data_IF_156836847618
#
_entry.id   IF_156836847618
#
_cell.length_a   1.000
_cell.length_b   1.000
_cell.length_c   1.000
_cell.angle_alpha   90.00
_cell.angle_beta   90.00
_cell.angle_gamma   90.00
#
_symmetry.space_group_name_H-M   'P 1'
#
loop_
_entity.id
_entity.type
_entity.pdbx_description
1 polymer ?
#
# COMPACT_ATOMS: atom_id res chain seq x y z
N UNK A 1 31.17 -16.72 13.58
CA UNK A 1 30.00 -17.31 14.45
C UNK A 1 30.33 -17.38 15.60
N UNK A 2 29.40 -17.59 16.99
CA UNK A 2 28.04 -17.26 16.53
C UNK A 2 27.44 -16.27 17.86
N UNK A 3 26.43 -15.51 17.66
CA UNK A 3 25.39 -15.51 19.17
C UNK A 3 25.32 -14.27 19.34
N UNK A 4 24.86 -13.05 18.37
CA UNK A 4 23.52 -12.10 19.01
C UNK A 4 22.27 -12.60 19.06
N UNK A 5 22.00 -12.70 20.57
CA UNK A 5 20.32 -13.29 20.85
C UNK A 5 19.72 -12.33 20.41
N UNK A 6 18.37 -12.81 20.30
CA UNK A 6 16.66 -12.21 20.30
C UNK A 6 16.53 -11.48 21.18
N UNK A 7 16.16 -10.31 21.09
CA UNK A 7 15.72 -9.49 22.36
C UNK A 7 13.72 -9.43 21.74
N UNK A 8 13.23 -10.64 22.13
CA UNK A 8 12.35 -10.55 22.69
C UNK A 8 11.52 -10.01 23.64
N UNK A 9 11.13 -8.48 23.80
CA UNK A 9 10.41 -7.71 24.31
C UNK A 9 9.17 -7.66 24.27
N UNK A 10 8.72 -8.79 25.38
CA UNK A 10 6.98 -9.01 25.80
C UNK A 10 6.54 -7.68 25.87
N UNK A 11 5.57 -7.19 25.40
CA UNK A 11 4.34 -5.86 25.45
C UNK A 11 3.31 -6.76 25.80
N UNK A 12 2.81 -6.62 27.71
CA UNK A 12 1.56 -7.69 27.90
C UNK A 12 0.55 -5.87 27.36
N UNK A 13 -0.48 -6.79 26.94
CA UNK A 13 -1.82 -6.48 26.90
C UNK A 13 -2.27 -4.45 26.63
N UNK A 14 -3.22 -4.58 25.66
CA UNK A 14 -4.47 -3.70 25.85
C UNK A 14 -5.05 -4.77 24.60
N UNK A 15 -5.99 -5.08 24.80
CA UNK A 15 -7.02 -5.80 24.27
C UNK A 15 -8.15 -4.93 24.22
N UNK A 16 -8.66 -4.87 23.53
CA UNK A 16 -9.94 -4.69 22.97
C UNK A 16 -10.46 -4.22 21.37
N UNK A 17 -10.59 -5.17 20.62
CA UNK A 17 -11.68 -5.17 19.96
C UNK A 17 -12.49 -6.01 19.26
N UNK A 18 -13.64 -6.17 18.92
CA UNK A 18 -13.94 -7.69 19.13
C UNK A 18 -13.92 -8.49 17.65
N UNK A 19 -13.93 -9.49 18.47
CA UNK A 19 -13.87 -10.88 17.40
C UNK A 19 -15.11 -10.87 16.34
N UNK A 20 -14.95 -10.24 15.29
CA UNK A 20 -15.65 -11.02 14.12
C UNK A 20 -15.14 -12.21 13.40
N UNK A 21 -15.98 -13.14 13.45
CA UNK A 21 -15.63 -14.82 12.95
C UNK A 21 -15.40 -14.44 11.20
N UNK A 22 -14.78 -13.54 11.22
CA UNK A 22 -14.52 -13.38 9.47
C UNK A 22 -13.16 -13.50 9.41
N UNK A 23 -12.28 -15.13 8.99
CA UNK A 23 -10.82 -15.27 8.60
C UNK A 23 -10.78 -13.82 7.49
N UNK A 24 -10.01 -13.16 8.12
CA UNK A 24 -8.99 -11.75 7.68
C UNK A 24 -8.18 -12.64 6.78
N UNK A 25 -8.12 -11.57 5.24
CA UNK A 25 -6.96 -12.01 5.00
C UNK A 25 -5.41 -12.14 5.27
N UNK A 26 -4.44 -13.18 5.18
CA UNK A 26 -3.28 -13.50 5.84
C UNK A 26 -2.39 -12.10 5.52
N UNK A 27 -2.24 -11.46 4.33
CA UNK A 27 -2.12 -10.08 4.32
C UNK A 27 -2.05 -8.91 5.34
N UNK A 28 -3.31 -9.29 5.76
CA UNK A 28 -3.84 -8.19 6.95
C UNK A 28 -3.17 -8.11 8.32
N UNK A 29 -2.13 -9.39 8.50
CA UNK A 29 -1.59 -10.03 9.79
C UNK A 29 -0.11 -9.27 9.57
N UNK A 30 0.15 -8.25 10.20
CA UNK A 30 1.44 -7.59 9.94
C UNK A 30 2.41 -8.34 10.59
N UNK A 31 2.27 -9.25 11.66
CA UNK A 31 3.34 -10.14 12.37
C UNK A 31 4.10 -11.14 11.58
N UNK A 32 2.94 -11.46 10.42
CA UNK A 32 3.13 -12.80 9.21
C UNK A 32 4.11 -12.16 8.49
N UNK A 33 5.59 -12.65 8.54
CA UNK A 33 6.47 -12.13 7.50
C UNK A 33 6.34 -13.06 6.25
N UNK A 34 5.95 -12.25 5.25
CA UNK A 34 5.01 -12.49 3.88
C UNK A 34 6.20 -12.96 3.40
N UNK A 35 7.61 -12.30 3.27
CA UNK A 35 8.44 -12.63 2.41
C UNK A 35 9.01 -14.27 2.58
N UNK A 36 9.03 -14.59 3.88
CA UNK A 36 9.81 -15.92 4.88
C UNK A 36 8.83 -16.57 4.40
N UNK A 37 7.09 -16.95 3.86
CA UNK A 37 6.03 -17.75 4.16
C UNK A 37 5.67 -17.85 2.77
N UNK A 38 5.35 -19.52 2.45
CA UNK A 38 4.89 -19.96 1.11
C UNK A 38 3.60 -19.63 1.05
N UNK A 39 3.30 -18.40 0.67
CA UNK A 39 1.76 -17.80 0.51
C UNK A 39 0.65 -18.88 -0.38
N UNK A 40 1.61 -19.99 -0.74
CA UNK A 40 0.22 -20.40 -1.68
C UNK A 40 -0.49 -21.26 -1.26
N UNK A 41 -0.03 -21.72 0.30
CA UNK A 41 -0.73 -22.13 1.13
C UNK A 41 -2.37 -22.10 1.75
N UNK A 42 -2.36 -20.91 1.47
CA UNK A 42 -3.67 -19.82 1.92
C UNK A 42 -4.62 -20.05 0.65
N UNK A 43 -4.16 -20.24 -0.58
CA UNK A 43 -4.86 -20.20 -1.55
C UNK A 43 -6.24 -20.79 -1.77
N UNK A 44 -6.41 -21.64 -0.90
CA UNK A 44 -8.35 -22.49 -0.68
C UNK A 44 -7.87 -22.07 0.32
N UNK A 45 -7.99 -20.96 0.97
CA UNK A 45 -8.75 -20.75 2.84
C UNK A 45 -8.85 -19.46 2.95
N UNK A 46 -8.41 -18.24 1.79
CA UNK A 46 -8.50 -17.11 1.82
C UNK A 46 -9.70 -16.49 0.73
N UNK A 47 -10.59 -15.59 1.65
CA UNK A 47 -11.56 -15.72 0.89
C UNK A 47 -11.90 -13.89 0.11
N UNK A 48 -10.53 -13.50 -0.39
CA UNK A 48 -10.52 -12.22 -0.48
C UNK A 48 -9.34 -12.08 -1.43
N UNK A 49 -8.24 -12.90 -1.94
CA UNK A 49 -7.22 -13.01 -2.54
C UNK A 49 -7.09 -13.90 -2.93
N UNK A 50 -6.40 -14.73 -3.90
CA UNK A 50 -6.29 -15.86 -4.56
C UNK A 50 -4.59 -16.47 -3.89
N UNK A 51 -3.39 -15.80 -3.77
CA UNK A 51 -2.58 -16.06 -3.12
C UNK A 51 -1.68 -17.02 -3.96
N UNK A 52 -1.52 -16.44 -5.16
CA UNK A 52 -1.08 -17.34 -6.68
C UNK A 52 0.03 -17.13 -6.45
N UNK A 53 1.07 -18.12 -6.68
CA UNK A 53 2.29 -17.74 -7.02
C UNK A 53 2.31 -17.01 -8.19
N UNK A 54 3.68 -15.62 -7.97
CA UNK A 54 3.47 -14.66 -9.22
C UNK A 54 4.56 -15.59 -10.67
N UNK A 55 4.21 -15.40 -11.83
CA UNK A 55 4.35 -16.28 -12.62
C UNK A 55 6.41 -15.15 -12.89
N UNK A 56 7.01 -16.17 -13.37
CA UNK A 56 8.64 -15.50 -13.74
C UNK A 56 7.99 -14.55 -14.97
N UNK A 57 8.69 -13.28 -14.79
CA UNK A 57 8.73 -12.04 -15.46
C UNK A 57 9.22 -12.23 -17.01
N UNK A 58 8.11 -12.25 -17.57
CA UNK A 58 8.34 -11.96 -19.41
C UNK A 58 8.93 -10.46 -19.78
N UNK A 59 8.44 -9.42 -19.36
CA UNK A 59 8.28 -8.15 -19.11
C UNK A 59 9.85 -7.54 -18.47
N UNK A 60 11.01 -7.51 -18.95
CA UNK A 60 12.25 -7.18 -18.44
C UNK A 60 12.45 -5.52 -19.14
N UNK A 61 11.96 -4.88 -19.63
CA UNK A 61 12.50 -4.15 -20.45
C UNK A 61 11.36 -2.61 -19.75
N UNK A 62 12.41 -1.68 -19.63
CA UNK A 62 11.44 -0.63 -18.88
C UNK A 62 9.80 -0.19 -19.57
N UNK A 63 8.63 -0.30 -18.79
CA UNK A 63 7.70 0.00 -19.36
C UNK A 63 7.47 1.40 -19.09
N UNK A 64 6.82 2.44 -19.91
CA UNK A 64 6.63 4.04 -20.03
C UNK A 64 5.54 4.16 -19.23
N UNK A 65 5.98 5.21 -18.25
CA UNK A 65 4.08 5.77 -17.64
C UNK A 65 3.39 6.73 -18.40
N UNK A 66 2.55 6.44 -19.19
CA UNK A 66 1.77 7.33 -20.18
C UNK A 66 1.38 8.58 -19.81
N UNK A 67 1.48 9.74 -19.67
CA UNK A 67 0.91 10.83 -19.72
C UNK A 67 0.69 11.68 -20.51
N UNK A 68 -0.53 12.43 -20.79
CA UNK A 68 -1.09 13.16 -21.80
C UNK A 68 -1.62 14.61 -21.29
N UNK A 69 -1.36 15.88 -21.76
CA UNK A 69 -1.77 17.09 -20.72
C UNK A 69 -1.89 16.88 -19.05
N UNK A 70 -0.76 16.06 -18.75
CA UNK A 70 -0.88 16.19 -17.08
C UNK A 70 -1.74 14.59 -16.47
N UNK A 71 -2.34 14.42 -17.37
CA UNK A 71 -3.37 13.09 -16.96
C UNK A 71 -2.51 11.66 -17.07
N UNK A 72 -2.45 10.94 -16.56
CA UNK A 72 -2.32 9.11 -17.04
C UNK A 72 -3.25 8.66 -17.91
N UNK A 73 -2.94 7.72 -18.90
CA UNK A 73 -3.37 7.43 -19.61
C UNK A 73 -3.04 5.85 -19.90
N UNK A 74 -4.55 5.17 -19.63
CA UNK A 74 -4.50 3.44 -19.50
C UNK A 74 -3.52 2.96 -20.94
N UNK A 75 -2.53 2.34 -20.93
CA UNK A 75 -2.04 1.67 -22.33
C UNK A 75 -2.04 0.02 -22.49
N UNK A 76 -1.69 -0.39 -23.68
CA UNK A 76 -1.87 -1.91 -23.46
C UNK A 76 -0.36 -2.52 -22.49
N UNK A 77 0.78 -1.56 -22.40
CA UNK A 77 1.73 -1.93 -21.94
C UNK A 77 1.40 -2.15 -20.48
N UNK A 78 1.24 -0.86 -19.75
CA UNK A 78 0.35 -1.12 -18.49
C UNK A 78 -0.42 -2.40 -18.62
N UNK A 79 -1.21 -2.82 -18.46
CA UNK A 79 -2.23 -3.44 -18.88
C UNK A 79 -1.61 -5.27 -19.18
N UNK A 80 -0.62 -5.40 -19.79
CA UNK A 80 0.56 -6.47 -20.00
C UNK A 80 1.32 -6.36 -18.77
N UNK A 81 1.67 -5.36 -18.35
CA UNK A 81 2.47 -5.55 -16.83
C UNK A 81 1.75 -6.15 -15.58
N UNK A 82 0.37 -5.46 -15.29
CA UNK A 82 -0.68 -6.31 -13.96
C UNK A 82 -0.57 -7.72 -14.44
N UNK A 83 -0.55 -7.98 -16.08
CA UNK A 83 -1.12 -9.66 -16.13
C UNK A 83 0.50 -10.18 -15.51
N UNK A 84 1.63 -9.65 -15.88
CA UNK A 84 3.20 -10.20 -15.76
C UNK A 84 3.52 -10.50 -14.66
N UNK A 85 3.30 -9.44 -13.24
CA UNK A 85 3.11 -9.35 -12.62
C UNK A 85 2.55 -10.85 -11.43
N UNK A 86 1.83 -11.52 -11.94
CA UNK A 86 0.88 -12.03 -11.82
C UNK A 86 -0.62 -11.89 -11.31
N UNK A 87 -1.08 -10.36 -11.58
CA UNK A 87 -2.35 -10.12 -12.11
C UNK A 87 -2.59 -8.88 -10.81
N UNK A 88 -4.46 -8.58 -10.62
CA UNK A 88 -4.75 -7.67 -10.05
C UNK A 88 -4.66 -8.49 -8.51
N UNK A 89 -4.77 -9.51 -8.47
CA UNK A 89 -4.49 -10.21 -6.68
C UNK A 89 -2.98 -9.83 -6.04
N UNK A 90 -2.43 -9.67 -6.92
CA UNK A 90 -0.93 -9.12 -6.51
C UNK A 90 -1.08 -7.69 -5.81
N UNK A 91 -1.84 -6.62 -6.63
CA UNK A 91 -2.01 -5.42 -6.47
C UNK A 91 -2.69 -5.48 -5.08
N UNK A 92 -4.12 -6.06 -4.74
CA UNK A 92 -4.45 -6.66 -3.46
C UNK A 92 -4.42 -6.99 -2.32
N UNK A 93 -3.26 -7.84 -2.77
CA UNK A 93 -2.37 -8.37 -1.77
C UNK A 93 -1.43 -6.97 -1.00
N UNK A 94 -0.82 -6.42 -2.02
CA UNK A 94 0.29 -4.91 -1.63
C UNK A 94 -0.89 -4.17 -0.85
N UNK A 95 -2.01 -3.84 -1.29
CA UNK A 95 -2.82 -2.83 -0.91
C UNK A 95 -3.50 -3.60 0.69
N UNK A 96 -3.39 -4.34 0.92
CA UNK A 96 -3.98 -5.00 2.52
C UNK A 96 -3.26 -4.67 3.30
N UNK A 97 -2.05 -5.22 2.83
CA UNK A 97 -0.54 -4.90 3.25
C UNK A 97 0.05 -3.71 3.54
N UNK A 98 -0.52 -2.83 2.87
CA UNK A 98 0.28 -1.04 2.77
C UNK A 98 -0.90 -1.20 4.19
N UNK A 99 -2.36 -1.59 4.02
CA UNK A 99 -3.09 -0.95 4.89
C UNK A 99 -2.92 -1.51 6.04
N UNK A 100 -2.89 -2.72 6.91
CA UNK A 100 -2.32 -2.99 8.34
C UNK A 100 -0.96 -2.49 8.31
N UNK A 101 -0.24 -2.14 7.55
CA UNK A 101 1.01 -0.87 8.16
C UNK A 101 0.52 0.49 8.68
N UNK A 102 -0.49 0.77 7.63
CA UNK A 102 -1.01 2.20 7.75
C UNK A 102 -1.81 2.18 8.84
N UNK A 103 -2.55 1.35 9.42
CA UNK A 103 -3.72 1.37 11.02
C UNK A 103 -2.43 1.57 11.88
N UNK A 104 -1.05 1.12 11.96
CA UNK A 104 -0.69 1.29 13.07
C UNK A 104 -0.09 2.50 13.03
N UNK A 105 -0.03 3.36 11.81
CA UNK A 105 0.80 4.74 11.66
C UNK A 105 -0.54 5.48 12.25
N UNK A 106 0.20 6.42 13.11
CA UNK A 106 -0.79 7.53 14.27
C UNK A 106 -1.04 8.43 13.27
N UNK A 107 -0.25 8.88 12.53
CA UNK A 107 -0.07 9.93 11.30
C UNK A 107 -1.18 9.77 10.09
N UNK A 108 -1.35 8.39 9.81
CA UNK A 108 -2.24 8.41 8.76
C UNK A 108 -3.72 7.47 8.70
N UNK A 109 -3.38 7.00 9.87
CA UNK A 109 -4.62 6.73 10.54
C UNK A 109 -6.26 7.32 10.73
N UNK A 110 -5.81 8.62 11.56
CA UNK A 110 -6.83 9.56 11.41
C UNK A 110 -7.49 9.79 10.40
N UNK A 111 -6.83 9.45 9.07
CA UNK A 111 -7.70 9.74 7.53
C UNK A 111 -8.70 8.54 7.43
N UNK A 112 -8.55 7.35 8.23
CA UNK A 112 -9.19 6.08 7.47
C UNK A 112 -10.62 6.63 8.41
N UNK A 113 -11.78 6.47 7.90
CA UNK A 113 -12.88 7.38 8.30
C UNK A 113 -13.99 5.90 8.18
N UNK A 114 -13.63 4.82 7.52
CA UNK A 114 -14.19 3.48 7.44
C UNK A 114 -13.77 2.41 8.47
N UNK A 115 -13.90 2.04 8.96
CA UNK A 115 -13.92 1.04 10.50
C UNK A 115 -13.66 -0.28 10.12
N UNK A 116 -13.72 -1.24 8.41
CA UNK A 116 -13.55 -2.39 8.20
C UNK A 116 -12.72 -3.00 7.55
N UNK A 117 -11.43 -2.76 8.50
CA UNK A 117 -10.48 -3.16 8.01
C UNK A 117 -9.23 -2.99 6.74
N UNK A 118 -8.29 -3.85 6.99
CA UNK A 118 -7.05 -3.80 5.97
C UNK A 118 -7.20 -4.34 4.45
N UNK A 119 -8.02 -5.16 5.03
CA UNK A 119 -8.42 -6.01 3.70
C UNK A 119 -9.23 -4.97 3.02
N UNK A 120 -10.34 -4.69 3.30
CA UNK A 120 -11.46 -3.49 2.73
C UNK A 120 -10.73 -2.80 1.63
N UNK A 121 -9.78 -1.44 2.42
CA UNK A 121 -9.37 -0.30 2.52
C UNK A 121 -8.51 -0.85 1.03
N UNK A 122 -7.82 -2.33 1.48
CA UNK A 122 -6.59 -2.29 0.45
C UNK A 122 -7.58 -2.85 -0.70
N UNK A 123 -8.60 -3.58 -1.01
CA UNK A 123 -9.81 -3.86 -2.09
C UNK A 123 -10.19 -2.12 -2.31
N UNK A 124 -10.39 -1.57 -2.33
CA UNK A 124 -10.52 -0.04 -2.44
C UNK A 124 -9.37 0.23 -3.59
N UNK A 125 -8.12 0.89 -2.87
CA UNK A 125 -6.99 1.20 -2.99
C UNK A 125 -7.14 0.31 -4.69
N UNK A 126 -6.48 -0.77 -4.23
CA UNK A 126 -6.35 -1.56 -5.22
C UNK A 126 -7.38 -2.32 -6.81
N UNK A 127 -8.53 -2.00 -6.96
CA UNK A 127 -9.62 -1.90 -7.28
C UNK A 127 -9.38 -0.76 -8.52
N UNK A 128 -8.70 0.62 -7.85
CA UNK A 128 -8.72 1.72 -8.74
C UNK A 128 -7.16 1.80 -9.26
N UNK A 129 -6.17 1.15 -8.84
CA UNK A 129 -5.31 1.19 -9.31
C UNK A 129 -5.01 -0.29 -10.31
N UNK A 130 -5.72 -1.15 -10.23
CA UNK A 130 -6.08 -2.18 -11.40
C UNK A 130 -6.92 -1.62 -12.46
N UNK A 131 -8.16 -0.94 -12.09
CA UNK A 131 -8.46 -0.08 -13.35
C UNK A 131 -7.70 1.02 -14.39
N UNK A 132 -6.48 1.58 -13.32
CA UNK A 132 -5.96 2.24 -14.23
C UNK A 132 -4.84 1.70 -14.94
N UNK A 133 -4.54 0.27 -14.60
CA UNK A 133 -3.61 -0.33 -15.02
C UNK A 133 -3.81 -0.61 -16.65
N UNK A 134 -5.22 -0.90 -16.46
CA UNK A 134 -6.12 -1.14 -17.23
C UNK A 134 -5.63 -3.43 -17.46
N UNK A 135 -6.62 -3.74 -18.34
CA UNK A 135 -6.00 -5.38 -18.83
C UNK A 135 -7.43 -6.14 -17.84
N UNK A 136 -8.10 -6.27 -17.07
CA UNK A 136 -8.59 -6.54 -16.23
C UNK A 136 -10.23 -6.08 -15.44
N UNK A 137 -10.47 -5.26 -16.86
CA UNK A 137 -11.88 -4.70 -16.66
C UNK A 137 -12.02 -3.35 -15.85
N UNK A 138 -13.21 -3.11 -14.95
CA UNK A 138 -13.16 -1.81 -14.49
C UNK A 138 -13.44 -2.34 -13.03
N UNK A 139 -12.95 -2.89 -12.20
CA UNK A 139 -13.84 -3.28 -10.69
C UNK A 139 -13.74 -2.03 -9.86
N UNK A 140 -12.95 -0.67 -10.01
CA UNK A 140 -13.46 0.25 -9.33
C UNK A 140 -14.43 0.75 -9.45
N UNK A 141 -15.47 0.55 -10.97
CA UNK A 141 -16.52 1.49 -11.68
C UNK A 141 -17.58 0.53 -11.24
N UNK A 142 -16.99 -0.81 -11.41
CA UNK A 142 -18.08 -1.86 -10.83
C UNK A 142 -18.28 -2.39 -9.09
N UNK A 143 -17.51 -2.14 -8.74
CA UNK A 143 -17.61 -1.60 -7.14
C UNK A 143 -18.70 -0.96 -6.71
N UNK A 144 -19.07 0.08 -7.69
CA UNK A 144 -20.17 1.21 -7.29
C UNK A 144 -19.33 2.45 -7.08
N UNK A 145 -17.88 2.74 -6.87
CA UNK A 145 -17.34 3.61 -6.27
C UNK A 145 -16.52 4.49 -7.59
N UNK A 146 -17.16 4.68 -8.63
CA UNK A 146 -17.18 5.37 -9.80
C UNK A 146 -17.56 6.73 -9.56
N UNK A 147 -16.49 7.94 -9.53
CA UNK A 147 -16.82 9.11 -8.94
C UNK A 147 -16.81 9.11 -7.41
N UNK A 148 -16.35 8.29 -6.92
CA UNK A 148 -16.15 8.31 -5.06
C UNK A 148 -14.70 8.73 -4.37
N UNK A 149 -13.93 8.68 -5.85
CA UNK A 149 -12.91 9.58 -5.15
C UNK A 149 -12.33 10.75 -4.24
N UNK A 150 -13.26 11.84 -4.67
CA UNK A 150 -13.18 13.20 -4.18
C UNK A 150 -14.42 12.87 -3.25
N UNK A 151 -15.29 12.96 -2.72
CA UNK A 151 -16.23 12.10 -1.82
C UNK A 151 -15.44 11.82 -0.75
N UNK A 152 -14.31 10.90 -0.89
CA UNK A 152 -14.02 10.24 -0.12
C UNK A 152 -12.69 10.78 0.29
N UNK A 153 -11.94 11.47 -0.44
CA UNK A 153 -11.08 12.59 -0.02
C UNK A 153 -11.38 13.40 1.40
N UNK A 154 -12.82 14.34 0.67
CA UNK A 154 -13.31 15.45 1.92
C UNK A 154 -13.82 14.78 2.81
N UNK A 155 -14.30 13.72 3.39
CA UNK A 155 -14.58 12.49 3.90
C UNK A 155 -13.21 12.57 4.85
N UNK A 156 -12.36 11.54 4.93
CA UNK A 156 -11.00 11.62 5.17
C UNK A 156 -9.98 13.12 5.92
N UNK A 157 -10.56 14.01 4.78
CA UNK A 157 -9.96 15.21 5.72
C UNK A 157 -10.48 15.48 6.59
N UNK A 158 -12.00 15.41 7.07
CA UNK A 158 -13.08 16.26 7.33
C UNK A 158 -13.65 15.18 8.41
N UNK A 159 -12.02 13.84 9.06
CA UNK A 159 -12.58 12.93 9.81
C UNK A 159 -12.68 13.41 11.07
N UNK A 160 -13.36 12.77 12.07
CA UNK A 160 -13.32 13.04 13.48
C UNK A 160 -12.66 12.84 14.02
N UNK A 161 -11.18 11.84 13.70
CA UNK A 161 -10.32 10.66 14.07
C UNK A 161 -9.79 11.93 14.23
N UNK A 162 -9.26 13.16 13.34
CA UNK A 162 -7.98 13.91 13.11
C UNK A 162 -8.74 14.95 13.89
N UNK A 163 -7.52 15.89 14.71
CA UNK A 163 -7.04 16.98 15.75
C UNK A 163 -7.87 18.00 15.27
N UNK A 164 -8.90 18.73 15.82
CA UNK A 164 -9.63 19.80 15.29
C UNK A 164 -9.11 20.88 14.64
N UNK A 165 -7.50 21.40 15.10
CA UNK A 165 -6.90 22.56 14.62
C UNK A 165 -6.68 21.93 12.95
N UNK A 166 -6.60 20.88 12.83
CA UNK A 166 -6.04 20.25 11.13
C UNK A 166 -7.30 19.45 10.38
N UNK A 167 -7.83 19.55 11.16
CA UNK A 167 -9.45 18.84 10.29
C UNK A 167 -9.16 20.25 9.02
N UNK A 168 -10.14 19.14 7.71
CA UNK A 168 -10.50 20.07 7.03
C UNK A 168 -9.47 20.22 6.07
N UNK A 169 -7.74 20.40 6.01
CA UNK A 169 -6.61 20.20 6.00
C UNK A 169 -6.24 18.94 5.05
N UNK A 170 -5.51 18.95 3.34
CA UNK A 170 -5.38 18.22 3.05
C UNK A 170 -4.35 17.47 3.30
N UNK A 171 -3.97 16.36 2.54
CA UNK A 171 -2.41 15.87 2.95
C UNK A 171 -1.58 16.69 2.94
N UNK A 172 -0.41 16.94 3.71
CA UNK A 172 0.66 17.60 3.78
C UNK A 172 1.50 17.16 3.65
N UNK A 173 3.18 17.54 3.00
CA UNK A 173 4.23 16.65 2.84
C UNK A 173 4.77 15.49 3.50
N UNK A 174 4.69 16.04 5.16
CA UNK A 174 4.95 14.43 5.88
C UNK A 174 4.27 13.62 5.69
N UNK A 175 2.83 13.61 5.35
CA UNK A 175 1.41 12.54 5.19
C UNK A 175 1.68 11.71 3.64
N UNK A 176 2.38 12.87 3.04
CA UNK A 176 2.45 12.33 1.50
C UNK A 176 3.78 11.33 1.03
N UNK A 177 4.92 11.37 2.25
CA UNK A 177 5.81 11.07 2.47
C UNK A 177 5.53 9.83 2.70
N UNK A 178 5.06 9.97 4.25
CA UNK A 178 4.88 8.55 5.25
C UNK A 178 4.13 7.86 4.34
N UNK A 179 2.99 7.68 3.91
CA UNK A 179 2.06 7.16 2.84
C UNK A 179 2.86 6.43 1.99
N UNK A 180 3.51 6.75 0.76
CA UNK A 180 4.60 6.16 0.01
C UNK A 180 5.47 5.48 0.50
N UNK A 181 6.05 5.61 1.68
CA UNK A 181 7.16 5.13 2.31
C UNK A 181 6.75 3.68 2.95
N UNK A 182 5.52 3.59 3.72
CA UNK A 182 4.84 2.34 3.63
C UNK A 182 4.12 1.74 2.59
N UNK A 183 3.57 2.20 1.89
CA UNK A 183 3.27 1.47 0.46
C UNK A 183 4.46 1.03 -0.03
N UNK A 184 5.80 1.88 -0.13
CA UNK A 184 6.36 0.76 -0.61
C UNK A 184 7.01 -0.33 -0.18
N UNK A 185 6.99 0.10 1.23
CA UNK A 185 7.66 -1.25 2.07
C UNK A 185 6.60 -2.25 1.61
N UNK A 186 5.27 -2.34 2.20
CA UNK A 186 4.45 -3.49 1.92
C UNK A 186 4.76 -3.77 0.65
N UNK A 187 4.95 -3.48 -0.83
CA UNK A 187 5.27 -3.48 -1.68
C UNK A 187 6.40 -4.65 -2.18
N UNK A 188 7.15 -4.35 -0.82
CA UNK A 188 8.77 -4.97 -1.09
C UNK A 188 8.65 -6.65 -0.59
N UNK A 189 7.49 -5.96 0.88
CA UNK A 189 7.14 -7.64 1.19
C UNK A 189 6.17 -8.40 0.00
N UNK A 190 5.69 -8.27 -0.15
CA UNK A 190 4.58 -9.02 -1.37
C UNK A 190 5.42 -9.25 -2.52
N UNK A 191 6.69 -8.51 -2.53
CA UNK A 191 7.96 -9.56 -3.72
C UNK A 191 7.40 -8.67 -4.89
N UNK A 192 6.73 -7.30 -4.55
CA UNK A 192 6.36 -6.58 -6.17
C UNK A 192 7.82 -5.91 -6.95
N UNK A 193 8.89 -5.52 -5.93
CA UNK A 193 9.92 -4.96 -6.15
C UNK A 193 11.27 -6.05 -6.83
N UNK A 194 10.35 -7.42 -7.07
CA UNK A 194 11.47 -8.22 -7.79
C UNK A 194 11.80 -8.35 -8.71
N UNK A 195 10.09 -8.00 -9.85
CA UNK A 195 9.91 -7.46 -11.01
C UNK A 195 10.32 -6.24 -11.43
N UNK A 196 11.46 -6.18 -12.07
CA UNK A 196 11.96 -4.54 -12.11
C UNK A 196 11.50 -3.73 -13.15
N UNK A 197 10.47 -4.16 -14.32
CA UNK A 197 10.09 -3.52 -15.15
C UNK A 197 8.47 -2.62 -14.69
N UNK A 198 8.35 -3.71 -13.65
CA UNK A 198 6.73 -3.10 -12.70
C UNK A 198 7.78 -1.81 -11.85
N UNK A 199 8.68 -2.40 -10.89
CA UNK A 199 8.81 -1.56 -9.80
C UNK A 199 9.40 -0.12 -10.67
N UNK A 200 10.12 -0.52 -11.29
CA UNK A 200 10.27 1.18 -12.07
C UNK A 200 9.00 2.12 -12.42
N UNK A 201 8.14 1.09 -13.36
CA UNK A 201 6.89 1.93 -13.53
C UNK A 201 5.85 2.33 -12.31
N UNK A 202 5.76 1.78 -10.97
CA UNK A 202 5.53 1.60 -10.15
C UNK A 202 5.44 2.92 -9.15
N UNK A 203 6.84 3.12 -8.96
CA UNK A 203 7.38 4.07 -8.28
C UNK A 203 7.18 5.55 -9.18
N UNK A 204 7.25 5.26 -10.61
CA UNK A 204 6.34 6.55 -11.13
C UNK A 204 5.08 7.04 -11.41
N UNK A 205 4.18 5.65 -11.53
CA UNK A 205 3.11 5.68 -11.28
C UNK A 205 2.45 6.09 -9.78
N UNK A 206 3.21 5.70 -8.61
CA UNK A 206 2.71 6.48 -7.27
C UNK A 206 3.33 7.89 -7.13
N UNK A 207 4.52 8.14 -7.89
CA UNK A 207 4.66 9.26 -7.68
C UNK A 207 3.97 10.54 -8.65
N UNK A 208 3.33 9.73 -9.66
CA UNK A 208 2.86 10.71 -10.61
C UNK A 208 1.26 11.13 -9.80
N UNK A 209 0.64 10.03 -9.20
CA UNK A 209 -0.55 10.32 -8.24
C UNK A 209 -0.15 10.89 -6.95
N UNK A 210 0.61 11.06 -6.33
CA UNK A 210 0.63 11.44 -5.13
C UNK A 210 0.72 13.29 -5.63
N UNK A 211 0.92 13.58 -6.68
CA UNK A 211 0.72 14.61 -7.05
C UNK A 211 -0.58 15.66 -6.75
N UNK A 212 -1.56 14.26 -6.62
CA UNK A 212 -2.94 14.87 -6.60
C UNK A 212 -3.24 15.56 -4.73
N UNK A 213 -2.40 14.85 -4.34
CA UNK A 213 -2.65 15.05 -2.63
C UNK A 213 -1.67 16.36 -2.31
N UNK A 214 0.09 16.04 -2.98
CA UNK A 214 0.56 17.39 -2.63
C UNK A 214 1.57 17.14 -3.34
N UNK A 215 1.53 17.82 -3.97
CA UNK A 215 2.08 18.54 -5.55
C UNK A 215 4.03 18.48 -5.37
N UNK A 216 4.77 18.93 -3.96
CA UNK A 216 6.27 18.42 -3.41
C UNK A 216 6.93 17.03 -2.79
N UNK A 217 5.34 16.69 -3.02
CA UNK A 217 6.29 14.91 -2.65
C UNK A 217 6.86 14.01 -4.19
N UNK A 218 6.43 15.02 -5.38
CA UNK A 218 6.88 14.13 -6.29
C UNK A 218 8.04 13.57 -6.17
N UNK A 219 9.31 15.14 -5.83
CA UNK A 219 10.31 14.43 -6.27
C UNK A 219 10.98 13.24 -5.08
N UNK A 220 10.12 13.02 -4.31
CA UNK A 220 10.66 11.99 -3.18
C UNK A 220 10.16 10.94 -3.54
N UNK A 221 9.47 10.34 -4.21
CA UNK A 221 9.12 8.92 -4.94
C UNK A 221 9.95 8.18 -5.24
N UNK A 222 11.31 7.97 -5.72
CA UNK A 222 12.16 7.79 -5.76
C UNK A 222 13.45 7.47 -4.22
N UNK A 223 12.96 8.16 -3.50
CA UNK A 223 13.91 8.43 -2.38
C UNK A 223 13.34 7.21 -1.19
N UNK A 224 12.00 7.80 -0.95
CA UNK A 224 10.99 7.23 -0.15
C UNK A 224 11.00 5.75 -0.91
N UNK A 225 11.15 5.45 -2.05
CA UNK A 225 11.32 3.80 -2.39
C UNK A 225 12.21 3.26 -2.10
N UNK A 226 13.33 4.00 -1.98
CA UNK A 226 14.97 3.76 -1.37
C UNK A 226 14.74 3.32 -0.31
N UNK A 227 13.80 4.42 0.51
CA UNK A 227 13.96 4.38 2.23
C UNK A 227 13.31 2.91 2.65
N UNK A 228 12.43 2.50 2.02
CA UNK A 228 12.01 1.22 2.28
C UNK A 228 12.35 0.04 1.93
N UNK A 229 13.99 0.26 1.42
CA UNK A 229 14.75 -1.06 1.08
C UNK A 229 15.85 -1.39 2.20
N UNK A 230 15.85 -0.30 3.27
CA UNK A 230 16.26 -0.82 4.29
C UNK A 230 15.86 -0.91 5.24
N UNK A 231 16.25 -2.42 6.14
CA UNK A 231 15.76 -2.74 6.92
C UNK A 231 15.94 -1.79 8.67
N UNK A 232 17.17 -1.23 8.71
CA UNK A 232 17.12 -0.31 9.71
C UNK A 232 16.14 0.87 9.71
N UNK A 233 15.71 1.12 8.07
CA UNK A 233 14.67 2.44 8.46
C UNK A 233 13.47 1.47 9.00
N UNK A 234 12.76 0.59 8.50
CA UNK A 234 11.69 -0.18 9.28
C UNK A 234 11.93 -0.18 10.34
N UNK A 235 12.90 -0.94 10.99
CA UNK A 235 12.75 -1.01 12.60
C UNK A 235 12.85 0.13 13.19
N UNK A 236 13.61 1.41 12.68
CA UNK A 236 13.40 2.56 13.43
C UNK A 236 12.00 3.13 13.14
N UNK A 237 11.24 2.90 12.04
CA UNK A 237 9.71 3.36 12.29
C UNK A 237 8.99 2.66 13.22
N UNK A 238 9.08 1.35 13.12
CA UNK A 238 8.49 0.41 14.31
C UNK A 238 8.61 0.83 15.63
N UNK A 239 10.30 1.18 16.06
CA UNK A 239 10.87 1.15 17.57
C UNK A 239 9.87 2.53 17.65
N UNK A 240 9.99 3.23 16.58
CA UNK A 240 9.18 4.95 16.97
C UNK A 240 7.67 4.54 17.26
N UNK A 241 7.03 3.76 17.02
CA UNK A 241 5.72 3.45 17.30
C UNK A 241 4.66 4.08 16.15
N UNK A 242 5.18 3.40 15.02
CA UNK A 242 5.41 3.16 13.97
C UNK A 242 5.09 5.20 13.11
N UNK A 243 5.79 6.21 13.41
CA UNK A 243 6.51 7.78 13.71
C UNK A 243 7.65 7.22 12.71
N UNK A 244 7.49 8.68 11.53
CA UNK A 244 8.81 8.76 10.97
C UNK A 244 9.64 10.25 11.58
N UNK A 245 10.27 10.36 12.41
CA UNK A 245 10.86 11.45 13.00
C UNK A 245 11.65 11.99 12.52
N UNK A 246 12.29 11.56 11.15
CA UNK A 246 13.16 11.72 9.92
C UNK A 246 12.02 12.90 8.92
N UNK A 247 10.65 12.27 8.82
CA UNK A 247 10.40 13.79 8.22
C UNK A 247 10.10 14.89 8.96
N UNK A 248 10.35 15.32 9.28
CA UNK A 248 9.84 17.05 9.14
C UNK A 248 9.41 17.56 8.21
N UNK A 249 8.70 19.13 8.54
CA UNK A 249 8.43 20.10 8.15
C UNK A 249 9.25 20.88 7.63
#
# INVERSE_FOLDING_TARGET
>A
MPAFAAIRKLVHGSSHHASSNRLECPFANVDLAISAVDTSQFAHTCRFHAHAVAPVASITSPVDLVVRSGTFVTSSTSAALVQDIGGGDKIRECCTRFYAHAFLDSQLKPFFFEDDGATAHGQRLADWIIEKMGGQGTPWSDSGRRGMRQPSHYKAWNNAKRHDNVRGNHFNLVDARTWMRVHFWAARECGLHLHEAFWVWYVHFLGHFIAVYEQRAVPYANKDAKWSKLQTNIDAYILNDHTMPDLLE
#
